data_IF_513417466129
#
_entry.id   IF_513417466129
#
_cell.length_a   1.000
_cell.length_b   1.000
_cell.length_c   1.000
_cell.angle_alpha   90.00
_cell.angle_beta   90.00
_cell.angle_gamma   90.00
#
_symmetry.space_group_name_H-M   'P 1'
#
loop_
_entity.id
_entity.type
_entity.pdbx_description
1 polymer ?
#
# COMPACT_ATOMS: atom_id res chain seq x y z
N UNK A 1 -6.74 -25.67 -5.52
CA UNK A 1 -7.85 -25.27 -5.17
C UNK A 1 -8.76 -24.26 -6.49
N UNK A 2 -10.26 -24.57 -6.70
CA UNK A 2 -10.58 -23.58 -7.45
C UNK A 2 -10.79 -22.39 -7.16
N UNK A 3 -10.45 -21.27 -8.07
CA UNK A 3 -10.80 -19.68 -7.97
C UNK A 3 -12.15 -19.30 -7.86
N UNK A 4 -12.40 -18.47 -7.07
CA UNK A 4 -13.97 -18.11 -6.56
C UNK A 4 -14.34 -16.66 -7.04
N UNK A 5 -14.92 -16.36 -7.55
CA UNK A 5 -15.52 -14.74 -7.60
C UNK A 5 -15.10 -14.09 -6.73
N UNK A 6 -15.49 -14.38 -5.20
CA UNK A 6 -15.19 -13.94 -4.09
C UNK A 6 -13.61 -13.48 -3.81
N UNK A 7 -12.82 -14.32 -4.66
CA UNK A 7 -11.02 -13.99 -4.30
C UNK A 7 -10.93 -12.79 -5.14
N UNK A 8 -11.65 -12.70 -5.81
CA UNK A 8 -11.41 -11.04 -7.05
C UNK A 8 -11.57 -10.21 -6.38
N UNK A 9 -12.54 -9.99 -5.02
CA UNK A 9 -12.84 -8.87 -4.91
C UNK A 9 -11.96 -8.47 -3.67
N UNK A 10 -11.28 -9.22 -3.50
CA UNK A 10 -9.76 -9.11 -2.41
C UNK A 10 -8.98 -7.93 -2.97
N UNK A 11 -8.80 -7.82 -4.16
CA UNK A 11 -7.63 -6.49 -5.33
C UNK A 11 -8.70 -5.53 -5.89
N UNK A 12 -8.17 -4.27 -5.71
CA UNK A 12 -8.31 -3.54 -6.66
C UNK A 12 -8.43 -3.82 -8.59
N UNK A 13 -9.63 -3.53 -8.95
CA UNK A 13 -9.64 -3.64 -10.34
C UNK A 13 -8.73 -3.55 -11.21
N UNK A 14 -8.09 -2.82 -11.39
CA UNK A 14 -7.07 -2.30 -12.26
C UNK A 14 -5.20 -2.51 -11.38
N UNK A 15 -5.19 -3.74 -10.37
CA UNK A 15 -4.44 -4.26 -9.72
C UNK A 15 -3.60 -5.01 -10.74
N UNK A 16 -2.74 -5.21 -10.60
CA UNK A 16 -1.65 -6.24 -11.61
C UNK A 16 -2.24 -7.85 -10.56
N UNK A 17 -2.82 -8.02 -9.50
CA UNK A 17 -2.66 -8.81 -8.72
C UNK A 17 -4.72 -9.56 -9.14
N UNK A 18 -5.16 -8.17 -9.67
CA UNK A 18 -6.77 -8.55 -9.52
C UNK A 18 -6.49 -9.42 -11.37
N UNK A 19 -5.96 -8.84 -12.21
CA UNK A 19 -5.86 -8.71 -13.98
C UNK A 19 -5.59 -10.55 -14.08
N UNK A 20 -4.36 -10.72 -12.57
CA UNK A 20 -3.54 -11.99 -12.96
C UNK A 20 -5.02 -13.64 -12.55
N UNK A 21 -4.91 -12.75 -11.07
CA UNK A 21 -6.38 -14.20 -10.27
C UNK A 21 -7.71 -14.05 -11.00
N UNK A 22 -7.87 -12.61 -12.27
CA UNK A 22 -9.08 -12.78 -12.93
C UNK A 22 -8.75 -14.03 -14.50
N UNK A 23 -7.71 -13.75 -14.84
CA UNK A 23 -7.34 -14.63 -15.88
C UNK A 23 -7.20 -16.12 -15.91
N UNK A 24 -6.68 -16.57 -14.38
CA UNK A 24 -6.62 -17.33 -14.02
C UNK A 24 -7.92 -18.51 -13.45
N UNK A 25 -9.51 -17.51 -13.01
CA UNK A 25 -10.55 -17.44 -13.03
C UNK A 25 -11.11 -17.92 -14.10
N UNK A 26 -11.02 -16.95 -15.05
CA UNK A 26 -11.48 -17.30 -16.66
C UNK A 26 -10.97 -18.51 -17.45
N UNK A 27 -9.75 -19.07 -17.14
CA UNK A 27 -8.98 -20.06 -17.40
C UNK A 27 -9.62 -21.38 -17.16
N UNK A 28 -9.64 -21.64 -16.11
CA UNK A 28 -10.64 -22.65 -15.58
C UNK A 28 -11.82 -22.67 -15.67
N UNK A 29 -12.83 -21.69 -16.47
CA UNK A 29 -13.93 -21.71 -17.21
C UNK A 29 -13.58 -21.85 -18.90
N UNK A 30 -12.70 -22.22 -19.50
CA UNK A 30 -12.35 -22.16 -21.25
C UNK A 30 -12.23 -21.01 -21.71
N UNK A 31 -12.23 -19.91 -20.50
CA UNK A 31 -12.23 -18.51 -21.04
C UNK A 31 -10.69 -18.17 -21.48
N UNK A 32 -10.55 -17.46 -22.65
CA UNK A 32 -9.74 -16.42 -22.81
C UNK A 32 -9.48 -15.00 -22.13
N UNK A 33 -7.89 -14.50 -21.46
CA UNK A 33 -7.94 -13.13 -20.49
C UNK A 33 -8.63 -11.80 -21.40
N UNK A 34 -9.21 -11.35 -20.88
CA UNK A 34 -10.04 -10.32 -21.14
C UNK A 34 -9.88 -8.52 -20.82
N UNK A 35 -8.92 -8.88 -19.74
CA UNK A 35 -8.59 -7.43 -19.04
C UNK A 35 -7.51 -7.09 -19.94
N UNK A 36 -8.09 -5.59 -19.72
CA UNK A 36 -6.56 -4.17 -20.08
C UNK A 36 -6.20 -3.63 -19.01
N UNK A 37 -5.04 -2.92 -19.13
CA UNK A 37 -4.30 -2.49 -18.09
C UNK A 37 -3.62 -1.35 -18.78
N UNK A 38 -3.64 -0.33 -18.03
CA UNK A 38 -3.42 1.23 -18.23
C UNK A 38 -3.27 1.22 -20.01
N UNK A 39 -2.34 1.42 -20.37
CA UNK A 39 -2.29 1.63 -22.01
C UNK A 39 -2.27 0.58 -22.83
N UNK A 40 -1.85 -0.71 -22.33
CA UNK A 40 -1.50 -2.01 -22.69
C UNK A 40 -2.92 -2.65 -23.29
N UNK A 41 -3.64 -2.23 -24.17
CA UNK A 41 -4.97 -2.94 -24.77
C UNK A 41 -4.94 -4.87 -25.10
N UNK A 42 -4.19 -5.48 -25.60
CA UNK A 42 -4.26 -6.39 -25.61
C UNK A 42 -3.98 -7.42 -24.19
N UNK A 43 -4.62 -8.55 -24.29
CA UNK A 43 -4.89 -8.54 -22.89
C UNK A 43 -4.01 -9.94 -22.60
N UNK A 44 -3.21 -10.80 -23.56
CA UNK A 44 -2.32 -11.39 -23.66
C UNK A 44 -1.04 -10.90 -23.02
N UNK A 45 -0.34 -9.95 -23.87
CA UNK A 45 0.43 -8.87 -23.21
C UNK A 45 0.54 -8.61 -22.11
N UNK A 46 -0.62 -8.01 -21.75
CA UNK A 46 -1.04 -7.49 -20.45
C UNK A 46 -1.15 -8.45 -19.72
N UNK A 47 -1.10 -9.65 -19.80
CA UNK A 47 -1.10 -10.74 -18.50
C UNK A 47 0.07 -11.23 -18.36
N UNK A 48 1.08 -10.97 -19.57
CA UNK A 48 2.67 -11.42 -18.94
C UNK A 48 3.03 -10.34 -18.22
N UNK A 49 3.03 -9.10 -19.05
CA UNK A 49 3.41 -7.54 -18.41
C UNK A 49 3.33 -8.15 -16.29
N UNK A 50 2.04 -8.18 -16.23
CA UNK A 50 1.87 -7.85 -14.73
C UNK A 50 1.70 -9.28 -13.77
N UNK A 51 2.22 -10.35 -14.38
CA UNK A 51 2.35 -11.29 -13.80
C UNK A 51 3.96 -11.07 -13.23
N UNK A 52 4.48 -10.01 -13.65
CA UNK A 52 6.16 -9.92 -13.37
C UNK A 52 6.19 -9.08 -11.90
N UNK A 53 4.89 -8.43 -11.64
CA UNK A 53 4.51 -7.18 -10.61
C UNK A 53 3.41 -7.85 -9.93
N UNK A 54 3.15 -8.99 -9.87
CA UNK A 54 1.83 -8.74 -9.04
C UNK A 54 2.42 -9.90 -8.06
N UNK A 55 1.72 -8.98 -6.65
CA UNK A 55 2.25 -9.62 -5.60
C UNK A 55 1.00 -10.71 -4.97
N UNK A 56 1.18 -11.64 -4.27
CA UNK A 56 -0.31 -12.19 -3.58
C UNK A 56 0.62 -12.49 -2.15
N UNK A 57 0.08 -12.16 -1.17
CA UNK A 57 0.41 -12.88 0.10
C UNK A 57 0.46 -13.67 0.81
N UNK A 58 1.58 -13.92 1.31
CA UNK A 58 2.29 -15.32 1.82
C UNK A 58 1.05 -16.30 2.48
N UNK A 59 0.49 -15.62 3.50
CA UNK A 59 -1.11 -15.92 4.53
C UNK A 59 -2.17 -15.92 3.75
N UNK A 60 -2.22 -15.22 2.39
CA UNK A 60 -3.69 -14.56 1.66
C UNK A 60 -4.29 -13.54 2.10
N UNK A 61 -3.75 -12.98 3.34
CA UNK A 61 -3.82 -11.52 3.67
C UNK A 61 -2.53 -11.02 3.74
N UNK A 62 -2.41 -9.35 3.42
CA UNK A 62 -1.11 -8.65 3.74
C UNK A 62 -1.43 -8.52 5.08
N UNK A 63 0.05 -8.83 5.80
CA UNK A 63 0.87 -8.68 6.86
C UNK A 63 0.59 -9.68 7.92
N UNK A 64 -0.71 -10.69 7.44
CA UNK A 64 -1.32 -11.64 8.35
C UNK A 64 -0.18 -12.11 9.12
N UNK A 65 -0.71 -12.17 10.72
CA UNK A 65 0.20 -12.70 11.55
C UNK A 65 1.90 -11.76 11.65
N UNK A 66 2.02 -10.18 11.07
CA UNK A 66 2.66 -9.69 11.39
C UNK A 66 2.27 -8.42 13.08
N UNK A 67 3.70 -8.78 13.79
CA UNK A 67 3.46 -7.84 14.57
C UNK A 67 3.39 -6.64 14.22
N UNK A 68 2.61 -5.75 14.52
CA UNK A 68 3.12 -3.93 14.14
C UNK A 68 2.69 -3.29 15.16
N UNK A 69 3.33 -3.68 16.28
CA UNK A 69 3.03 -3.17 17.61
C UNK A 69 4.01 -1.89 17.37
N UNK A 70 5.36 -2.37 17.23
CA UNK A 70 5.76 -0.57 16.66
C UNK A 70 5.85 0.10 15.75
N UNK A 71 4.88 -0.24 14.92
CA UNK A 71 4.33 0.90 14.03
C UNK A 71 3.84 2.04 14.99
N UNK A 72 5.03 2.80 15.41
CA UNK A 72 4.42 4.25 16.10
C UNK A 72 4.86 5.50 15.63
N UNK A 73 4.24 6.52 15.86
CA UNK A 73 4.93 7.73 15.65
C UNK A 73 6.43 7.70 16.75
N UNK A 74 7.90 8.10 16.66
CA UNK A 74 8.87 8.35 17.06
C UNK A 74 8.59 9.25 17.51
N UNK A 75 7.90 10.63 17.62
CA UNK A 75 7.71 11.94 17.91
C UNK A 75 6.75 12.00 19.00
N UNK A 76 5.76 11.70 18.81
CA UNK A 76 4.50 11.86 19.69
C UNK A 76 3.79 10.37 20.24
N UNK A 77 4.70 9.28 19.70
CA UNK A 77 3.98 8.08 20.46
C UNK A 77 2.51 7.72 19.61
N UNK A 78 1.94 7.91 18.35
CA UNK A 78 0.58 7.34 18.05
C UNK A 78 0.74 6.52 17.36
N UNK A 79 -0.13 5.71 17.37
CA UNK A 79 -0.30 4.44 16.60
C UNK A 79 -1.78 4.04 16.08
N UNK A 80 -1.98 3.04 14.97
CA UNK A 80 -3.18 2.39 14.60
C UNK A 80 -3.32 3.98 13.60
N UNK A 81 -2.57 4.78 12.64
CA UNK A 81 -2.77 5.64 11.81
C UNK A 81 -1.83 5.60 11.15
N UNK A 82 -2.29 6.03 9.91
CA UNK A 82 -0.91 6.24 8.72
C UNK A 82 0.24 6.84 9.50
N UNK A 83 1.53 6.49 9.27
CA UNK A 83 2.96 6.86 9.36
C UNK A 83 3.56 6.84 8.08
N UNK A 84 4.33 8.08 8.11
CA UNK A 84 5.33 8.46 7.13
C UNK A 84 6.97 7.99 7.35
N UNK A 85 7.52 7.75 6.88
CA UNK A 85 9.25 7.45 6.76
C UNK A 85 9.89 8.63 6.07
N UNK A 86 11.61 8.64 6.33
CA UNK A 86 11.83 9.46 5.34
C UNK A 86 12.20 8.44 4.20
N UNK A 87 12.46 9.34 2.89
CA UNK A 87 12.66 8.13 1.81
C UNK A 87 14.62 8.02 2.16
N UNK A 88 14.74 7.36 1.45
CA UNK A 88 15.83 6.36 1.39
C UNK A 88 17.12 6.48 2.65
N UNK A 89 16.84 6.79 3.68
CA UNK A 89 17.35 6.45 4.38
C UNK A 89 17.35 4.99 5.46
N UNK A 90 18.96 4.64 6.09
CA UNK A 90 19.26 3.38 7.12
C UNK A 90 18.64 3.82 8.19
N UNK A 91 18.08 4.93 8.62
CA UNK A 91 17.12 5.21 10.09
C UNK A 91 16.30 5.36 10.12
N UNK A 92 15.25 4.74 10.37
CA UNK A 92 13.96 4.76 10.03
C UNK A 92 13.02 5.71 11.27
N UNK A 93 12.98 6.59 10.95
CA UNK A 93 11.69 6.95 12.30
C UNK A 93 10.72 7.19 11.78
N UNK A 94 9.84 6.99 11.84
CA UNK A 94 8.38 7.10 12.07
C UNK A 94 7.37 8.24 12.30
N UNK A 95 6.58 8.94 11.53
CA UNK A 95 6.54 10.18 11.78
C UNK A 95 5.04 10.10 11.11
N UNK A 96 3.98 10.54 12.36
CA UNK A 96 2.02 10.43 12.00
C UNK A 96 2.38 11.97 10.63
N UNK A 97 1.35 12.31 10.16
CA UNK A 97 0.82 13.09 9.05
C UNK A 97 1.66 14.67 9.98
N UNK A 98 0.95 14.92 11.33
CA UNK A 98 1.05 16.46 11.89
C UNK A 98 2.62 16.38 11.90
N UNK A 99 3.20 15.58 12.92
CA UNK A 99 4.64 15.27 13.00
C UNK A 99 5.46 15.34 11.97
N UNK A 100 5.39 14.78 10.93
CA UNK A 100 5.99 15.26 9.57
C UNK A 100 5.32 16.22 8.69
N UNK A 101 4.52 16.84 8.68
CA UNK A 101 4.07 18.08 8.18
C UNK A 101 4.73 19.53 8.89
N UNK A 102 5.34 19.22 10.66
CA UNK A 102 5.98 20.28 11.41
C UNK A 102 7.20 20.49 11.16
N UNK A 103 7.51 18.82 10.93
CA UNK A 103 9.19 19.18 10.85
C UNK A 103 9.89 19.08 8.95
N UNK A 104 8.95 18.86 8.27
CA UNK A 104 8.98 19.84 6.76
C UNK A 104 8.37 20.88 6.53
N UNK A 105 7.99 21.93 7.19
CA UNK A 105 6.71 22.53 7.61
C UNK A 105 6.12 22.72 5.99
N UNK A 106 5.67 21.86 5.90
CA UNK A 106 4.55 21.58 4.91
C UNK A 106 2.57 21.77 5.59
N UNK A 107 2.18 22.61 4.75
CA UNK A 107 0.63 22.49 4.74
C UNK A 107 0.63 21.28 4.24
N UNK A 108 -0.83 20.82 5.18
CA UNK A 108 -1.24 19.30 4.79
C UNK A 108 -2.80 19.24 5.29
N UNK A 109 -3.14 20.92 4.93
CA UNK A 109 -4.93 21.37 5.52
C UNK A 109 -5.89 20.31 4.74
N UNK A 110 -5.39 19.67 3.20
CA UNK A 110 -6.09 19.46 2.45
C UNK A 110 -5.53 17.62 2.48
N UNK A 111 -5.41 17.28 3.60
CA UNK A 111 -5.27 15.86 3.87
C UNK A 111 -6.41 15.37 3.50
N UNK A 112 -6.24 14.19 2.78
CA UNK A 112 -8.10 13.32 2.93
C UNK A 112 -7.55 11.80 3.63
N UNK A 113 -8.68 11.74 3.36
CA UNK A 113 -8.58 9.40 4.18
C UNK A 113 -7.76 8.86 3.61
N UNK A 114 -7.41 8.80 1.97
CA UNK A 114 -6.33 8.03 1.45
C UNK A 114 -5.13 8.86 1.57
N UNK A 115 -4.59 9.79 2.56
CA UNK A 115 -3.36 9.97 2.97
C UNK A 115 -2.43 11.37 1.74
N UNK A 116 -3.61 11.58 0.78
CA UNK A 116 -3.22 12.45 0.15
C UNK A 116 -3.51 13.82 0.10
N UNK A 117 -2.87 14.72 -0.30
CA UNK A 117 -2.94 16.20 -0.20
C UNK A 117 -2.47 16.99 -0.98
N UNK A 118 -2.96 17.93 -1.22
CA UNK A 118 -2.54 19.16 -2.83
C UNK A 118 -1.20 20.16 -1.91
N UNK A 119 -0.38 19.66 -3.30
CA UNK A 119 1.02 20.56 -2.83
C UNK A 119 1.32 20.87 -4.60
N UNK A 120 1.82 22.31 -4.63
CA UNK A 120 2.41 22.14 -5.55
C UNK A 120 3.19 21.74 -6.71
N UNK A 121 2.85 20.65 -6.54
CA UNK A 121 2.97 19.55 -7.95
C UNK A 121 2.04 18.79 -8.37
N UNK A 122 0.90 19.08 -7.60
CA UNK A 122 -0.23 18.40 -7.51
C UNK A 122 -0.86 17.31 -6.13
N UNK A 123 -1.58 16.82 -6.38
CA UNK A 123 -2.02 15.51 -5.29
C UNK A 123 -0.94 14.57 -4.99
N UNK A 124 -0.31 14.87 -4.01
CA UNK A 124 0.30 13.85 -3.54
C UNK A 124 0.16 13.33 -1.74
N UNK A 125 1.10 12.14 -2.10
CA UNK A 125 1.30 11.03 -0.50
C UNK A 125 2.20 11.23 0.27
N UNK A 126 3.39 12.18 -0.74
CA UNK A 126 5.10 12.37 0.06
C UNK A 126 4.46 14.11 0.77
N UNK A 127 5.06 13.96 2.54
CA UNK A 127 5.38 14.98 3.24
C UNK A 127 6.78 15.21 2.95
N UNK A 128 7.35 16.73 2.37
CA UNK A 128 8.50 16.99 2.08
C UNK A 128 9.17 15.38 1.91
N UNK A 129 10.30 15.71 2.57
CA UNK A 129 11.38 14.25 2.26
C UNK A 129 10.47 12.77 3.00
N UNK A 130 9.33 12.67 3.60
CA UNK A 130 8.77 11.58 4.27
C UNK A 130 7.95 11.03 3.21
N UNK A 131 8.16 9.87 2.63
CA UNK A 131 6.93 8.92 1.83
C UNK A 131 6.15 7.95 3.17
N UNK A 132 5.47 7.37 3.14
CA UNK A 132 4.52 6.03 2.94
C UNK A 132 5.50 5.44 3.75
N UNK A 133 4.89 4.83 5.07
CA UNK A 133 5.76 3.85 5.27
C UNK A 133 5.06 2.45 5.35
N UNK A 134 5.27 1.84 4.34
CA UNK A 134 4.53 0.69 4.17
C UNK A 134 5.37 -0.65 4.31
N UNK A 135 4.96 -1.16 5.57
CA UNK A 135 5.81 -2.64 5.80
C UNK A 135 5.95 -4.03 5.21
N UNK A 136 6.62 -4.08 4.96
CA UNK A 136 6.87 -5.62 4.38
C UNK A 136 6.35 -7.06 5.03
N UNK A 137 5.93 -7.72 4.35
CA UNK A 137 5.77 -9.22 5.28
C UNK A 137 7.20 -9.80 5.37
N UNK A 138 8.33 -9.64 4.79
CA UNK A 138 9.52 -10.00 5.20
C UNK A 138 10.09 -9.28 6.26
N UNK A 139 8.96 -9.27 7.20
CA UNK A 139 9.57 -9.10 8.60
C UNK A 139 11.06 -9.94 9.04
N UNK A 140 11.86 -9.56 9.48
CA UNK A 140 12.86 -10.60 10.45
C UNK A 140 12.27 -10.13 11.76
N UNK A 141 12.63 -10.85 12.63
CA UNK A 141 12.55 -11.13 14.05
C UNK A 141 13.21 -9.68 14.68
N UNK A 142 13.97 -9.23 14.48
CA UNK A 142 14.63 -7.66 15.17
C UNK A 142 14.48 -6.77 14.08
N UNK A 143 13.78 -6.30 13.07
CA UNK A 143 13.18 -4.86 12.66
C UNK A 143 12.13 -4.97 11.65
N UNK A 144 11.67 -3.86 11.15
CA UNK A 144 10.65 -3.53 10.59
C UNK A 144 11.25 -3.79 9.28
N UNK A 145 11.12 -4.60 7.59
CA UNK A 145 11.36 -3.82 6.87
C UNK A 145 10.44 -3.15 5.95
N UNK A 146 10.58 -2.24 5.62
CA UNK A 146 9.60 -1.53 4.57
C UNK A 146 10.24 -1.62 2.90
N UNK A 147 8.98 -1.64 2.34
CA UNK A 147 8.47 -0.89 0.65
C UNK A 147 9.48 0.20 0.51
N UNK A 148 10.17 -0.44 -0.67
CA UNK A 148 10.88 1.05 -1.63
C UNK A 148 9.42 1.65 -1.83
N UNK A 149 9.49 3.13 -1.98
CA UNK A 149 8.08 3.97 -2.04
C UNK A 149 7.45 2.99 -3.68
N UNK A 150 8.06 3.50 -4.61
CA UNK A 150 7.62 3.16 -6.22
C UNK A 150 7.59 1.68 -6.17
N UNK A 151 8.17 1.07 -5.29
CA UNK A 151 7.47 -0.49 -5.31
C UNK A 151 7.10 -1.49 -4.86
N UNK A 152 6.11 -0.45 -3.66
CA UNK A 152 5.04 -1.06 -2.91
C UNK A 152 3.72 -1.53 -3.65
N UNK A 153 3.77 -2.90 -3.60
CA UNK A 153 2.89 -3.98 -4.11
C UNK A 153 1.07 -3.18 -4.26
N UNK A 154 0.22 -4.09 -4.31
CA UNK A 154 -0.70 -3.12 -4.69
C UNK A 154 -1.67 -3.20 -2.81
N UNK A 155 -1.31 -4.91 -2.35
CA UNK A 155 -2.13 -5.18 -1.06
C UNK A 155 -1.51 -3.98 -0.33
N UNK A 156 -0.39 -3.67 -0.35
CA UNK A 156 0.28 -3.01 0.66
C UNK A 156 0.08 -1.60 0.33
N UNK A 157 -0.51 -0.89 -0.56
CA UNK A 157 -0.97 0.39 -0.98
C UNK A 157 -2.40 0.31 -0.17
N UNK A 158 -2.79 -0.42 -0.81
CA UNK A 158 -4.51 -0.63 -0.15
C UNK A 158 -4.57 -0.56 1.36
N UNK A 159 -3.36 -1.69 1.59
CA UNK A 159 -3.43 -1.88 3.59
C UNK A 159 -3.00 -0.23 4.26
N UNK A 160 -2.35 0.56 3.54
CA UNK A 160 -2.09 1.72 4.62
C UNK A 160 -2.54 2.83 4.00
N UNK A 161 -3.52 2.86 2.86
CA UNK A 161 -4.69 3.56 2.77
C UNK A 161 -6.14 3.33 3.58
N UNK A 162 -6.17 2.17 3.98
CA UNK A 162 -7.29 1.87 4.83
C UNK A 162 -7.00 2.03 6.14
N UNK A 163 -5.79 2.64 6.61
CA UNK A 163 -5.36 3.48 7.91
C UNK A 163 -5.71 4.78 8.09
N UNK A 164 -6.44 4.96 9.71
CA UNK A 164 -6.72 6.50 9.27
C UNK A 164 -5.99 7.21 9.30
N UNK A 165 -5.93 8.50 8.56
CA UNK A 165 -4.97 9.31 8.43
C UNK A 165 -4.56 10.14 9.80
N UNK A 166 -5.32 10.35 10.63
CA UNK A 166 -5.06 10.84 11.61
C UNK A 166 -5.37 9.60 12.94
N UNK A 167 -4.63 9.31 13.96
CA UNK A 167 -5.03 8.41 15.70
C UNK A 167 -6.55 8.80 15.60
N UNK A 168 -7.63 7.96 16.35
CA UNK A 168 -8.83 7.89 16.57
C UNK A 168 -8.44 8.71 17.91
N UNK A 169 -9.36 9.64 18.59
CA UNK A 169 -9.04 10.40 20.00
C UNK A 169 -9.78 8.93 20.59
N UNK A 170 -8.44 8.62 21.87
CA UNK A 170 -9.30 7.66 22.79
C UNK A 170 -10.22 7.94 23.20
N UNK A 171 -11.40 6.52 22.83
CA UNK A 171 -12.46 7.32 23.85
C UNK A 171 -12.71 7.60 24.86
N UNK A 172 -12.38 8.52 25.68
CA UNK A 172 -12.44 8.97 27.13
C UNK A 172 -12.85 8.09 27.99
#
# INVERSE_FOLDING_TARGET
MPIRKSDLRKYSHDSCEYVVLHAKWRAQRGKKPSHNFGSLKNPRKVLDFVRRFAYFPVKGEYLAGVDISRYVCSSCGVSGCKLWRPYQTFNIELLCATCASKKEEKDISTLDATGRYESDFGKTDQIGWYVPAVLSEDTTDKAYVYWGYSAVPGPGVDWWRNLPTFPKEKAA
#
